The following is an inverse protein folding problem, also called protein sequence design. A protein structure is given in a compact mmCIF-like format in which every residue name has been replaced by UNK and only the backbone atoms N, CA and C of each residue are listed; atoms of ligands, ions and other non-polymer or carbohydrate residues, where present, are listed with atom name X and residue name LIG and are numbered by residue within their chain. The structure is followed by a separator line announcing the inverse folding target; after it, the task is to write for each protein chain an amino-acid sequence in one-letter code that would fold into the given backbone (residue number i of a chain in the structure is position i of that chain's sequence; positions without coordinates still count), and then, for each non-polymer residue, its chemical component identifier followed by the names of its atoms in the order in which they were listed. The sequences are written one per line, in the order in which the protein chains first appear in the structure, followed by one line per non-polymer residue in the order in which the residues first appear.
data_IF_012183873619
#
_entry.id   IF_012183873619
#
_cell.length_a   1.000
_cell.length_b   1.000
_cell.length_c   1.000
_cell.angle_alpha   90.00
_cell.angle_beta   90.00
_cell.angle_gamma   90.00
#
_symmetry.space_group_name_H-M   'P 1'
#
loop_
_entity.id
_entity.type
_entity.pdbx_description
1 polymer ?
#
# COMPACT_ATOMS: atom_id res chain seq x y z
N UNK A 1 2.57 -16.63 3.60
CA UNK A 1 2.74 -16.05 2.12
C UNK A 1 2.04 -14.66 2.27
N UNK A 2 3.16 -14.23 1.73
CA UNK A 2 2.69 -13.04 1.70
C UNK A 2 2.23 -12.44 0.37
N UNK A 3 1.63 -11.18 0.26
CA UNK A 3 1.23 -10.76 -0.89
C UNK A 3 1.50 -10.16 -2.33
N UNK A 4 3.42 -10.67 -2.15
CA UNK A 4 3.92 -10.29 -3.69
C UNK A 4 4.57 -12.30 -3.90
N UNK A 5 4.58 -12.92 -2.41
CA UNK A 5 4.47 -14.35 -2.98
C UNK A 5 3.48 -14.45 -3.46
N UNK A 6 2.28 -14.39 -3.24
CA UNK A 6 1.03 -14.98 -3.58
C UNK A 6 1.28 -14.96 -5.25
N UNK A 7 0.86 -13.32 -5.87
CA UNK A 7 0.85 -12.44 -6.72
C UNK A 7 2.32 -13.26 -7.89
N UNK A 8 3.25 -13.63 -7.73
CA UNK A 8 4.41 -13.79 -8.64
C UNK A 8 4.94 -15.38 -7.98
N UNK A 9 3.93 -15.77 -7.16
CA UNK A 9 3.98 -17.18 -7.34
C UNK A 9 3.41 -18.60 -7.96
N UNK A 10 2.12 -17.42 -8.90
CA UNK A 10 1.44 -18.26 -9.92
C UNK A 10 1.19 -17.55 -11.15
N UNK A 11 0.95 -18.56 -11.84
CA UNK A 11 -0.05 -17.90 -12.88
C UNK A 11 -1.36 -17.58 -13.07
N UNK A 12 -1.78 -16.32 -13.44
CA UNK A 12 -3.28 -15.96 -13.36
C UNK A 12 -4.23 -16.12 -14.58
N UNK A 13 -5.08 -16.71 -14.45
CA UNK A 13 -6.20 -16.25 -15.70
C UNK A 13 -7.59 -15.94 -14.68
N UNK A 14 -8.08 -14.65 -15.90
CA UNK A 14 -9.29 -13.96 -15.76
C UNK A 14 -10.24 -15.01 -15.51
N UNK A 15 -11.01 -14.91 -14.96
CA UNK A 15 -12.22 -15.71 -14.57
C UNK A 15 -13.58 -14.49 -14.19
N UNK A 16 -14.83 -15.50 -13.71
CA UNK A 16 -15.94 -13.94 -13.22
C UNK A 16 -15.83 -14.89 -11.64
N UNK A 17 -16.60 -13.77 -11.02
CA UNK A 17 -17.54 -14.62 -9.45
C UNK A 17 -18.45 -14.69 -9.83
N UNK A 18 -19.18 -15.55 -8.91
CA UNK A 18 -20.77 -15.96 -8.65
C UNK A 18 -21.30 -14.75 -8.95
N UNK A 19 -21.46 -13.70 -8.52
CA UNK A 19 -21.67 -12.42 -8.83
C UNK A 19 -21.83 -11.20 -10.08
N UNK A 20 -20.78 -12.34 -11.19
CA UNK A 20 -20.36 -11.97 -12.77
C UNK A 20 -19.49 -10.79 -12.76
N UNK A 21 -18.99 -10.19 -11.52
CA UNK A 21 -17.35 -9.50 -11.51
C UNK A 21 -16.22 -10.33 -12.02
N UNK A 22 -15.19 -9.13 -12.23
CA UNK A 22 -14.45 -10.12 -13.08
C UNK A 22 -13.26 -10.45 -11.66
N UNK A 23 -12.65 -11.59 -11.81
CA UNK A 23 -11.42 -11.99 -10.74
C UNK A 23 -10.52 -12.50 -11.47
N UNK A 24 -9.33 -13.20 -10.82
CA UNK A 24 -8.12 -13.82 -11.47
C UNK A 24 -8.02 -14.82 -10.72
N UNK A 25 -7.73 -16.05 -11.06
CA UNK A 25 -7.63 -17.47 -10.25
C UNK A 25 -6.85 -17.99 -10.65
N UNK A 26 -5.38 -18.67 -10.37
CA UNK A 26 -4.60 -19.65 -10.19
C UNK A 26 -4.80 -20.45 -11.61
N UNK A 27 -4.23 -20.62 -12.65
CA UNK A 27 -3.98 -21.47 -13.73
C UNK A 27 -3.86 -22.79 -12.83
N UNK A 28 -4.87 -23.44 -13.70
CA UNK A 28 -5.05 -25.25 -13.43
C UNK A 28 -3.85 -26.20 -13.85
N UNK A 29 -2.93 -25.25 -14.01
CA UNK A 29 -1.49 -25.82 -14.66
C UNK A 29 -0.66 -27.01 -13.98
N UNK A 30 -1.11 -27.71 -13.11
CA UNK A 30 -0.40 -29.00 -12.38
C UNK A 30 0.01 -28.03 -11.31
N UNK A 31 0.08 -26.96 -11.26
CA UNK A 31 1.07 -26.34 -10.07
C UNK A 31 0.28 -26.49 -9.04
N UNK A 32 1.26 -26.13 -7.68
CA UNK A 32 0.93 -26.86 -6.04
C UNK A 32 -0.18 -25.55 -5.70
N UNK A 33 -1.54 -25.19 -6.02
CA UNK A 33 -1.86 -24.05 -5.43
C UNK A 33 -2.29 -24.07 -4.18
N UNK A 34 -1.31 -23.10 -3.42
CA UNK A 34 -1.60 -23.05 -1.99
C UNK A 34 -3.14 -22.40 -1.78
N UNK A 35 -3.88 -23.09 -0.96
CA UNK A 35 -5.33 -23.31 -1.19
C UNK A 35 -5.75 -21.93 0.02
N UNK A 36 -5.94 -21.18 0.78
CA UNK A 36 -6.48 -20.30 1.89
C UNK A 36 -8.20 -20.43 2.41
N UNK A 37 -7.93 -20.60 3.83
CA UNK A 37 -9.34 -21.06 4.40
C UNK A 37 -10.03 -19.84 4.14
N UNK A 38 -11.80 -20.12 4.35
CA UNK A 38 -12.73 -19.76 4.31
C UNK A 38 -12.54 -18.51 5.40
N UNK A 39 -13.07 -17.40 5.67
CA UNK A 39 -13.13 -16.32 6.17
C UNK A 39 -14.23 -16.67 7.74
N UNK A 40 -15.06 -17.82 7.23
CA UNK A 40 -16.51 -17.85 7.94
C UNK A 40 -16.68 -19.50 8.53
N UNK A 41 -16.15 -19.96 7.54
CA UNK A 41 -16.35 -21.86 7.64
C UNK A 41 -15.17 -22.73 7.72
N UNK A 42 -14.92 -23.07 8.72
CA UNK A 42 -14.10 -24.07 9.56
C UNK A 42 -13.83 -24.79 8.33
N UNK A 43 -13.05 -25.17 8.16
CA UNK A 43 -11.96 -26.34 7.18
C UNK A 43 -12.46 -26.20 5.34
N UNK A 44 -13.71 -25.29 5.58
CA UNK A 44 -13.29 -24.93 4.04
C UNK A 44 -11.87 -23.95 3.43
N UNK A 45 -11.51 -24.21 2.23
CA UNK A 45 -10.23 -23.66 1.63
C UNK A 45 -10.97 -23.64 -0.02
N UNK A 46 -10.10 -22.36 0.02
CA UNK A 46 -10.40 -21.69 -1.19
C UNK A 46 -9.14 -21.30 -2.33
N UNK A 47 -9.46 -21.48 -3.44
CA UNK A 47 -8.09 -20.94 -4.15
C UNK A 47 -7.82 -18.96 -3.78
N UNK A 48 -6.54 -18.97 -3.78
CA UNK A 48 -6.07 -17.87 -3.87
C UNK A 48 -6.65 -16.90 -4.61
N UNK A 49 -7.04 -15.81 -4.77
CA UNK A 49 -7.98 -14.74 -5.49
C UNK A 49 -7.24 -13.40 -5.74
N UNK A 50 -7.12 -12.58 -7.09
CA UNK A 50 -6.60 -11.51 -7.32
C UNK A 50 -7.57 -10.80 -8.14
N UNK A 51 -7.59 -9.37 -7.77
CA UNK A 51 -7.94 -8.20 -8.64
C UNK A 51 -7.30 -7.63 -9.93
N UNK A 52 -8.01 -7.35 -11.08
CA UNK A 52 -7.44 -6.71 -11.93
C UNK A 52 -6.19 -6.23 -11.94
N UNK A 53 -6.62 -5.38 -11.11
CA UNK A 53 -5.20 -4.15 -9.91
C UNK A 53 -4.44 -4.60 -9.70
N UNK A 54 -4.71 -5.87 -8.80
CA UNK A 54 -3.54 -6.35 -8.14
C UNK A 54 -2.28 -6.92 -9.76
N UNK A 55 -3.02 -7.60 -10.30
CA UNK A 55 -2.63 -8.33 -12.01
C UNK A 55 -1.64 -6.82 -12.52
N UNK A 56 -2.12 -5.82 -12.38
CA UNK A 56 -1.53 -4.34 -13.23
C UNK A 56 0.03 -4.19 -12.35
N UNK A 57 0.00 -4.36 -10.81
CA UNK A 57 1.17 -4.43 -10.25
C UNK A 57 2.25 -5.43 -10.90
N UNK A 58 2.05 -6.54 -11.17
CA UNK A 58 3.13 -7.07 -12.29
C UNK A 58 3.06 -6.90 -13.88
N UNK A 59 2.39 -7.01 -14.18
CA UNK A 59 2.47 -6.31 -15.64
C UNK A 59 2.62 -5.01 -16.53
N UNK A 60 2.24 -4.08 -15.28
CA UNK A 60 2.62 -3.17 -15.81
C UNK A 60 4.00 -2.87 -16.01
N UNK A 61 4.31 -1.86 -16.82
CA UNK A 61 6.01 -1.72 -17.60
C UNK A 61 6.83 -0.66 -16.28
N UNK A 62 5.94 0.00 -16.04
CA UNK A 62 6.10 0.57 -14.28
C UNK A 62 6.41 0.33 -13.21
N UNK A 63 5.13 -0.59 -12.81
CA UNK A 63 5.19 -1.16 -11.54
C UNK A 63 5.46 -2.43 -11.73
N UNK A 64 5.59 -3.30 -12.87
CA UNK A 64 6.48 -4.62 -12.55
C UNK A 64 7.68 -4.93 -12.02
N UNK A 65 8.73 -3.74 -12.56
CA UNK A 65 10.35 -4.29 -12.10
C UNK A 65 10.11 -3.23 -10.97
N UNK A 66 9.74 -2.52 -9.98
CA UNK A 66 9.27 -2.33 -8.95
C UNK A 66 8.72 -2.99 -7.83
N UNK A 67 7.73 -4.08 -8.15
CA UNK A 67 7.08 -4.77 -7.75
C UNK A 67 8.08 -6.05 -7.58
N UNK A 68 8.64 -6.68 -8.56
CA UNK A 68 9.23 -7.70 -8.97
C UNK A 68 10.49 -7.20 -7.97
N UNK A 69 11.49 -6.15 -7.56
CA UNK A 69 12.10 -5.83 -6.52
C UNK A 69 12.06 -6.03 -5.26
N UNK A 70 10.44 -5.63 -4.97
CA UNK A 70 10.50 -5.71 -3.59
C UNK A 70 9.82 -7.36 -2.97
N UNK A 71 9.56 -8.05 -4.26
CA UNK A 71 9.49 -9.36 -4.15
C UNK A 71 10.91 -10.21 -3.77
N UNK A 72 11.80 -9.28 -4.07
CA UNK A 72 13.38 -10.28 -4.23
C UNK A 72 13.74 -9.20 -2.46
N UNK A 73 13.21 -8.67 -2.34
CA UNK A 73 13.80 -7.50 -1.06
C UNK A 73 12.89 -7.42 -0.26
N UNK A 74 12.01 -8.43 0.22
CA UNK A 74 10.90 -8.44 1.13
C UNK A 74 11.33 -6.90 2.15
N UNK A 75 12.95 -6.88 3.02
CA UNK A 75 12.97 -6.02 3.91
C UNK A 75 12.87 -4.55 3.23
N UNK A 76 13.41 -3.85 2.30
CA UNK A 76 12.98 -3.17 1.46
C UNK A 76 11.68 -2.93 1.24
N UNK A 77 10.87 -3.28 0.50
CA UNK A 77 8.96 -3.66 1.02
C UNK A 77 8.71 -3.32 1.70
N UNK A 78 9.19 -3.64 3.24
CA UNK A 78 8.94 -3.17 4.40
C UNK A 78 8.95 -1.80 5.01
N UNK A 79 10.33 -1.51 4.80
CA UNK A 79 10.88 0.13 5.12
C UNK A 79 9.81 0.90 4.23
N UNK A 80 10.21 0.76 2.44
CA UNK A 80 8.65 1.63 2.10
C UNK A 80 7.59 1.86 2.19
N UNK A 81 7.01 0.35 2.33
CA UNK A 81 5.22 0.18 3.23
C UNK A 81 5.09 1.25 4.05
N UNK A 82 6.25 0.80 5.44
CA UNK A 82 6.03 1.85 6.56
C UNK A 82 6.20 3.35 6.32
N UNK A 83 6.80 3.85 5.62
CA UNK A 83 6.75 4.99 5.18
C UNK A 83 5.63 5.76 4.41
N UNK A 84 5.32 4.97 3.20
CA UNK A 84 4.02 5.34 2.61
C UNK A 84 2.96 5.25 3.77
N UNK A 85 2.52 4.17 4.95
CA UNK A 85 1.57 4.14 5.62
C UNK A 85 1.78 5.26 6.58
N UNK A 86 2.90 5.35 7.24
CA UNK A 86 3.26 6.94 7.80
C UNK A 86 2.73 7.89 7.36
N UNK A 87 3.57 8.45 6.11
CA UNK A 87 2.57 9.31 5.70
C UNK A 87 1.00 9.84 5.40
N UNK A 88 0.78 8.76 5.16
CA UNK A 88 -0.94 8.12 4.83
C UNK A 88 -1.76 8.45 5.99
N UNK A 89 -1.29 8.41 7.68
CA UNK A 89 -1.71 7.95 8.19
C UNK A 89 -1.80 9.62 9.19
N UNK A 90 -0.84 10.69 8.58
CA UNK A 90 -0.34 11.35 9.51
C UNK A 90 0.62 12.81 8.29
N UNK A 91 -0.65 12.81 7.54
CA UNK A 91 -0.44 14.08 6.60
C UNK A 91 -1.03 15.17 6.89
N UNK A 92 -2.30 14.66 7.56
CA UNK A 92 -3.45 15.71 8.14
C UNK A 92 -3.19 16.18 9.27
N UNK A 93 -2.32 15.87 9.82
CA UNK A 93 -2.12 15.58 11.79
C UNK A 93 -1.22 16.83 11.93
N UNK A 94 -0.66 17.91 10.99
CA UNK A 94 -0.16 19.40 11.19
C UNK A 94 1.48 19.11 11.46
N UNK A 95 2.18 19.80 12.34
CA UNK A 95 3.47 19.75 12.56
C UNK A 95 3.55 18.38 13.31
N UNK A 96 5.26 18.16 13.02
CA UNK A 96 5.68 17.33 14.18
C UNK A 96 5.34 17.30 15.41
N UNK A 97 5.33 18.09 15.85
CA UNK A 97 5.40 18.76 17.39
C UNK A 97 4.06 18.28 17.65
N UNK A 98 3.14 18.02 17.06
CA UNK A 98 1.58 17.63 17.58
C UNK A 98 1.86 15.77 17.53
N UNK A 99 2.67 15.48 17.51
CA UNK A 99 2.79 13.87 17.10
C UNK A 99 2.87 12.82 18.39
N UNK A 100 2.29 12.30 18.92
CA UNK A 100 2.27 11.84 20.48
C UNK A 100 3.20 10.43 20.77
N UNK A 101 4.06 10.34 21.43
CA UNK A 101 4.60 8.94 21.51
C UNK A 101 5.65 8.88 21.23
N UNK A 102 6.74 7.14 21.86
CA UNK A 102 7.57 7.19 21.61
C UNK A 102 8.28 7.03 20.20
N UNK A 103 7.00 6.25 20.18
CA UNK A 103 7.49 5.56 18.38
C UNK A 103 7.33 6.40 17.16
N UNK A 104 7.58 8.15 17.39
CA UNK A 104 7.30 8.88 16.49
C UNK A 104 9.12 9.10 16.04
N UNK A 105 8.95 9.26 14.56
CA UNK A 105 10.07 9.00 13.78
C UNK A 105 10.90 10.81 14.30
N UNK A 106 12.02 10.44 14.61
CA UNK A 106 13.24 11.13 14.70
C UNK A 106 12.91 12.51 13.39
N UNK A 107 13.47 11.47 12.38
CA UNK A 107 13.31 12.30 11.08
C UNK A 107 12.52 13.39 10.78
N UNK A 108 12.71 14.44 9.64
CA UNK A 108 11.90 15.22 9.16
C UNK A 108 11.32 15.00 7.92
N UNK A 109 10.17 14.72 7.69
CA UNK A 109 10.02 14.57 6.34
C UNK A 109 9.28 15.49 5.81
N UNK A 110 9.68 15.44 4.02
CA UNK A 110 9.55 16.45 3.01
C UNK A 110 8.23 17.13 3.08
N UNK A 111 7.16 15.80 3.78
CA UNK A 111 5.50 15.85 3.29
C UNK A 111 5.08 16.61 4.66
N UNK A 112 6.00 16.36 5.48
CA UNK A 112 5.40 17.16 6.79
C UNK A 112 4.90 18.43 7.09
N UNK A 113 4.12 19.03 7.51
CA UNK A 113 3.90 20.61 7.82
C UNK A 113 4.84 21.17 8.42
N UNK A 114 5.57 22.57 8.13
CA UNK A 114 6.68 22.89 9.18
C UNK A 114 6.03 23.53 10.68
N UNK A 115 6.64 23.46 11.13
CA UNK A 115 6.40 24.72 12.47
C UNK A 115 5.80 26.25 11.94
N UNK A 116 4.58 26.31 12.30
CA UNK A 116 4.20 27.55 12.43
C UNK A 116 5.12 28.58 13.66
N UNK A 117 5.65 29.56 12.85
CA UNK A 117 6.42 30.80 13.66
C UNK A 117 5.76 31.65 13.98
N UNK A 118 5.37 32.25 14.97
CA UNK A 118 4.49 33.54 15.38
C UNK A 118 4.84 34.86 14.51
N UNK A 119 5.67 34.92 13.98
CA UNK A 119 6.42 36.05 13.55
C UNK A 119 5.72 36.38 11.69
N UNK A 120 5.16 34.94 11.33
CA UNK A 120 4.53 34.97 9.96
C UNK A 120 3.08 35.92 9.94
N UNK A 121 2.49 36.04 11.45
CA UNK A 121 1.37 36.59 10.99
C UNK A 121 1.37 38.28 11.09
N UNK A 122 2.72 38.75 11.40
CA UNK A 122 2.83 40.16 11.33
C UNK A 122 3.46 40.67 9.98
N UNK A 123 3.55 39.63 8.56
CA UNK A 123 3.78 40.32 7.45
C UNK A 123 3.25 39.60 6.08
N UNK A 124 1.46 39.67 6.80
CA UNK A 124 0.32 40.12 6.11
C UNK A 124 0.42 41.76 5.71
N UNK A 125 0.53 42.48 4.43
CA UNK A 125 0.53 43.57 4.37
C UNK A 125 -1.18 43.87 4.72
N UNK A 126 -1.60 44.41 5.34
CA UNK A 126 -3.13 45.05 5.78
C UNK A 126 -2.60 46.28 4.51
N UNK A 127 -3.01 45.95 3.39
CA UNK A 127 -3.52 46.84 1.99
C UNK A 127 -4.66 47.39 3.06
N UNK A 128 -4.77 48.87 3.24
CA UNK A 128 -5.58 49.54 3.68
C UNK A 128 -6.16 50.46 2.31
N UNK A 129 -7.46 49.60 1.79
CA UNK A 129 -7.73 50.63 0.76
C UNK A 129 -7.92 52.11 1.40
N UNK A 130 -7.58 52.92 0.93
CA UNK A 130 -8.25 54.24 1.09
C UNK A 130 -9.45 54.60 -0.17
#
# INVERSE_FOLDING_TARGET
MGYLDCLYGHDWELTKSPAGAHQWTPKKNGQNIKMVPDAHQKGVLHPPMMQTTDISMKVDPSYGPITKHFHQNPKEFHDAFARAWFKLTHRDMGPRVCYLGSEVPKEQLIWQDPIAVSYTHLTLPTKRIV
#
